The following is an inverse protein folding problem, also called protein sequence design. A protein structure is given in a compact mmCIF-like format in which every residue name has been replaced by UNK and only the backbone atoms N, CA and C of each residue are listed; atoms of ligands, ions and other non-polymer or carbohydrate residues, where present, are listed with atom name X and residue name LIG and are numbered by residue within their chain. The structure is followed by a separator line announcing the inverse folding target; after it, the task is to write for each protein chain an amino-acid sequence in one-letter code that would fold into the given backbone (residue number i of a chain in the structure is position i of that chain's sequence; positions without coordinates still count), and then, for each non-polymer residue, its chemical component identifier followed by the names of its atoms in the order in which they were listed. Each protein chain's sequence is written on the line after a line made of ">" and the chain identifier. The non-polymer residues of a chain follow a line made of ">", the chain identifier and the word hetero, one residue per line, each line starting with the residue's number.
data_IF_008092874640
#
_entry.id   IF_008092874640
#
_cell.length_a   1.000
_cell.length_b   1.000
_cell.length_c   1.000
_cell.angle_alpha   90.00
_cell.angle_beta   90.00
_cell.angle_gamma   90.00
#
_symmetry.space_group_name_H-M   'P 1'
#
loop_
_entity.id
_entity.type
_entity.pdbx_description
1 polymer ?
#
# COMPACT_ATOMS: atom_id res chain seq x y z
N UNK A 1 -0.61 -17.11 13.00
CA UNK A 1 0.63 -16.56 12.70
C UNK A 1 0.96 -15.22 12.67
N UNK A 2 2.54 -14.96 12.65
CA UNK A 2 2.88 -13.73 12.70
C UNK A 2 2.65 -12.50 11.80
N UNK A 3 1.98 -11.82 12.30
CA UNK A 3 1.57 -10.67 11.03
C UNK A 3 2.61 -9.28 11.12
N UNK A 4 3.36 -9.82 12.07
CA UNK A 4 4.33 -8.43 12.33
C UNK A 4 6.14 -9.32 12.55
N UNK A 5 7.02 -8.74 12.15
CA UNK A 5 8.40 -9.09 12.86
C UNK A 5 9.31 -7.87 12.88
N UNK A 6 10.53 -7.90 13.74
CA UNK A 6 11.16 -7.38 14.22
C UNK A 6 12.14 -6.30 13.51
N UNK A 7 12.33 -7.79 11.65
CA UNK A 7 13.51 -7.21 11.03
C UNK A 7 12.99 -6.02 9.92
N UNK A 8 13.71 -5.69 9.26
CA UNK A 8 13.87 -4.13 8.69
C UNK A 8 12.49 -4.99 7.04
N UNK A 9 13.42 -6.40 6.61
CA UNK A 9 12.71 -6.44 5.49
C UNK A 9 10.83 -7.63 5.73
N UNK A 10 10.22 -7.07 5.14
CA UNK A 10 9.19 -8.41 4.99
C UNK A 10 9.78 -9.93 4.93
N UNK A 11 8.98 -10.78 5.61
CA UNK A 11 8.96 -11.82 5.49
C UNK A 11 8.28 -12.29 3.95
N UNK A 12 8.74 -13.83 3.48
CA UNK A 12 7.96 -14.46 2.57
C UNK A 12 6.80 -14.94 2.93
N UNK A 13 5.98 -14.95 4.14
CA UNK A 13 4.57 -15.13 4.54
C UNK A 13 3.79 -13.61 4.44
N UNK A 14 4.36 -12.57 5.20
CA UNK A 14 4.00 -11.25 4.69
C UNK A 14 4.16 -10.68 3.10
N UNK A 15 4.92 -11.21 2.39
CA UNK A 15 4.68 -10.90 1.02
C UNK A 15 3.37 -11.67 0.53
N UNK A 16 3.07 -12.99 0.97
CA UNK A 16 2.17 -13.72 0.73
C UNK A 16 1.08 -12.93 0.73
N UNK A 17 0.83 -12.51 1.96
CA UNK A 17 -0.32 -12.11 2.94
C UNK A 17 -0.40 -10.41 1.53
N UNK A 18 0.66 -9.70 1.43
CA UNK A 18 0.45 -8.57 0.75
C UNK A 18 0.16 -8.62 -0.52
N UNK A 19 0.19 -9.85 -0.75
CA UNK A 19 0.10 -10.16 -2.59
C UNK A 19 -1.16 -10.63 -2.48
N UNK A 20 -2.04 -11.31 -1.51
CA UNK A 20 -3.69 -11.42 -1.58
C UNK A 20 -4.43 -10.09 -1.18
N UNK A 21 -3.55 -9.31 -0.93
CA UNK A 21 -4.57 -8.14 -0.31
C UNK A 21 -4.28 -7.08 -1.36
N UNK A 22 -3.13 -6.59 -1.69
CA UNK A 22 -2.93 -5.70 -2.90
C UNK A 22 -2.98 -6.30 -3.68
N UNK A 23 -2.81 -7.38 -4.28
CA UNK A 23 -3.19 -8.06 -5.79
C UNK A 23 -1.92 -7.18 -6.80
N UNK A 24 -0.80 -6.67 -6.14
CA UNK A 24 -0.08 -5.54 -7.14
C UNK A 24 0.23 -4.30 -6.89
N UNK A 25 1.11 -3.75 -7.23
CA UNK A 25 1.08 -1.81 -7.05
C UNK A 25 -0.34 -1.77 -6.56
N UNK A 26 -0.25 -0.56 -5.67
CA UNK A 26 -1.64 -0.43 -4.83
C UNK A 26 -1.68 1.33 -5.39
N UNK A 27 -0.71 1.99 -6.57
CA UNK A 27 -1.12 3.24 -6.78
C UNK A 27 -1.81 3.06 -7.91
N UNK A 28 -3.12 4.18 -7.86
CA UNK A 28 -4.24 4.06 -8.69
C UNK A 28 -4.13 4.03 -10.07
N UNK A 29 -4.21 2.72 -10.50
CA UNK A 29 -4.25 2.89 -12.03
C UNK A 29 -3.29 1.86 -12.48
N UNK A 30 -2.23 1.38 -11.27
CA UNK A 30 -0.92 0.62 -11.48
C UNK A 30 -1.68 -0.94 -11.65
N UNK A 31 -1.20 -1.46 -13.04
CA UNK A 31 -1.15 -2.63 -13.20
C UNK A 31 -0.29 -3.66 -12.89
N UNK A 32 1.11 -3.32 -12.35
CA UNK A 32 2.46 -4.11 -11.90
C UNK A 32 2.06 -5.29 -10.93
N UNK A 33 1.93 -6.55 -11.19
CA UNK A 33 2.03 -7.35 -10.44
C UNK A 33 2.82 -7.87 -8.93
N UNK A 34 2.35 -8.46 -8.29
CA UNK A 34 3.08 -8.42 -6.61
C UNK A 34 4.64 -8.98 -7.28
N UNK A 35 4.68 -9.83 -7.81
CA UNK A 35 6.46 -10.41 -8.24
C UNK A 35 7.36 -9.36 -8.73
N UNK A 36 6.85 -8.54 -8.89
CA UNK A 36 7.12 -7.42 -9.29
C UNK A 36 7.15 -5.89 -9.01
N UNK A 37 6.74 -6.04 -7.17
CA UNK A 37 6.59 -5.30 -6.21
C UNK A 37 7.48 -5.37 -5.04
N UNK A 38 7.57 -4.27 -4.45
CA UNK A 38 8.29 -4.37 -2.96
C UNK A 38 7.39 -4.08 -2.21
N UNK A 39 7.73 -4.57 -0.78
CA UNK A 39 6.89 -4.07 0.38
C UNK A 39 7.49 -2.08 0.82
N UNK A 40 6.51 -1.69 1.08
CA UNK A 40 6.93 -0.34 1.47
C UNK A 40 6.33 0.16 2.73
N UNK A 41 7.44 0.32 3.70
CA UNK A 41 6.92 0.91 5.02
C UNK A 41 5.96 2.31 5.17
N UNK A 42 5.10 2.40 5.24
CA UNK A 42 4.34 3.26 4.89
C UNK A 42 4.61 4.41 6.18
N UNK A 43 4.62 3.87 7.87
CA UNK A 43 5.71 4.75 8.46
C UNK A 43 6.91 4.08 8.06
N UNK A 44 8.04 4.82 7.57
CA UNK A 44 9.33 4.80 7.52
C UNK A 44 9.64 3.61 8.77
N UNK A 45 11.22 2.88 8.49
CA UNK A 45 11.65 2.14 8.95
C UNK A 45 12.19 3.03 10.14
N UNK A 46 12.81 3.89 9.82
CA UNK A 46 13.83 4.76 10.14
C UNK A 46 13.18 5.64 11.29
N UNK A 47 11.87 6.25 10.74
CA UNK A 47 10.95 6.50 12.52
C UNK A 47 10.35 6.02 12.76
N UNK A 48 10.50 4.21 13.23
CA UNK A 48 10.43 3.44 14.17
C UNK A 48 8.75 2.60 13.46
N UNK A 49 8.78 2.93 12.05
CA UNK A 49 7.90 1.74 11.70
C UNK A 49 8.21 0.70 11.71
N UNK A 50 7.14 -0.39 12.02
CA UNK A 50 7.44 -1.65 11.99
C UNK A 50 6.85 -2.53 11.03
N UNK A 51 7.63 -3.71 10.99
CA UNK A 51 7.46 -4.61 9.20
C UNK A 51 6.40 -5.23 10.02
N UNK A 52 4.94 -5.31 9.69
CA UNK A 52 3.54 -5.60 9.94
C UNK A 52 2.84 -4.78 8.54
N UNK A 53 2.32 -6.43 8.80
CA UNK A 53 1.43 -5.99 7.37
C UNK A 53 0.41 -4.87 7.20
N UNK A 54 0.04 -4.59 8.34
CA UNK A 54 -0.75 -2.99 8.57
C UNK A 54 0.13 -1.80 8.53
N UNK A 55 1.66 -1.76 8.34
CA UNK A 55 2.28 -0.92 7.63
C UNK A 55 2.90 -0.90 6.16
N UNK A 56 2.58 -2.07 5.51
CA UNK A 56 3.20 -2.39 4.33
C UNK A 56 2.47 -2.23 3.26
N UNK A 57 2.60 -1.62 2.06
CA UNK A 57 1.76 -1.68 0.83
C UNK A 57 2.75 -2.37 -0.44
N UNK A 58 2.37 -2.79 -1.28
CA UNK A 58 3.01 -3.36 -2.49
C UNK A 58 3.17 -1.97 -3.27
N UNK A 59 4.18 -2.04 -3.32
CA UNK A 59 4.47 -0.37 -4.58
C UNK A 59 5.76 -1.36 -5.59
N UNK A 60 5.24 -0.94 -7.03
CA UNK A 60 6.34 -1.48 -7.95
C UNK A 60 7.40 0.01 -7.92
N UNK A 61 8.74 -0.45 -8.73
CA UNK A 61 9.90 0.41 -8.32
C UNK A 61 9.36 1.69 -8.70
N UNK A 62 8.49 2.24 -9.92
CA UNK A 62 8.10 3.48 -10.70
C UNK A 62 7.29 4.32 -9.34
N UNK A 63 6.66 3.63 -8.76
CA UNK A 63 5.68 4.19 -7.88
C UNK A 63 6.34 4.07 -5.99
N UNK A 64 7.43 3.14 -6.15
CA UNK A 64 8.21 3.24 -4.92
C UNK A 64 8.98 4.61 -4.57
N UNK A 65 9.49 4.60 -5.88
CA UNK A 65 10.54 6.16 -6.27
C UNK A 65 9.44 6.96 -5.78
N UNK A 66 8.58 7.57 -6.61
CA UNK A 66 7.46 8.45 -5.65
C UNK A 66 7.56 8.94 -4.51
N UNK A 67 7.19 7.65 -4.03
CA UNK A 67 7.15 7.94 -2.23
C UNK A 67 8.88 8.44 -1.93
N UNK A 68 9.69 7.98 -2.29
CA UNK A 68 10.86 8.09 -1.69
C UNK A 68 11.66 9.73 -2.22
N UNK A 69 10.81 10.52 -3.60
CA UNK A 69 11.76 11.33 -4.07
C UNK A 69 10.83 12.52 -4.17
N UNK A 70 9.38 11.96 -4.17
CA UNK A 70 8.56 13.51 -4.20
C UNK A 70 7.49 13.16 -3.17
N UNK A 71 6.59 14.76 -3.13
CA UNK A 71 5.62 14.14 -1.86
C UNK A 71 4.30 13.92 -1.91
N UNK A 72 4.34 13.00 -2.70
CA UNK A 72 3.37 11.19 -2.73
C UNK A 72 3.54 11.35 -1.39
N UNK A 73 2.73 10.47 -0.61
CA UNK A 73 2.61 9.55 0.78
C UNK A 73 1.59 8.58 0.25
N UNK A 74 1.76 7.43 1.23
CA UNK A 74 0.53 6.44 1.35
C UNK A 74 0.43 6.45 2.54
N UNK A 75 -1.12 6.01 3.36
CA UNK A 75 -1.47 5.64 4.40
C UNK A 75 -2.53 4.48 4.41
N UNK A 76 -2.76 3.91 5.15
CA UNK A 76 -3.31 2.81 5.33
C UNK A 76 -4.55 3.67 5.83
N UNK A 77 -5.61 2.84 5.57
CA UNK A 77 -7.13 3.89 5.69
C UNK A 77 -8.02 2.67 6.98
N UNK A 78 -8.06 3.08 8.32
CA UNK A 78 -8.81 2.11 9.25
C UNK A 78 -9.40 0.92 8.96
N UNK A 79 -10.05 0.82 8.07
CA UNK A 79 -10.35 -0.28 7.39
C UNK A 79 -9.08 -1.23 6.78
N UNK A 80 -8.31 -0.92 6.96
CA UNK A 80 -6.70 -1.89 6.29
C UNK A 80 -6.92 -1.94 4.56
N UNK A 81 -7.28 -0.57 3.90
CA UNK A 81 -7.09 -0.68 2.49
C UNK A 81 -6.12 0.45 2.25
N UNK A 82 -4.45 0.72 1.64
CA UNK A 82 -3.80 1.66 1.30
C UNK A 82 -4.00 2.46 0.56
N UNK A 83 -4.07 3.95 0.81
CA UNK A 83 -4.39 4.83 -0.10
C UNK A 83 -3.07 5.42 -0.55
N UNK A 84 -3.19 6.20 -1.31
CA UNK A 84 -2.34 7.19 -1.69
C UNK A 84 -2.94 8.28 -1.26
N UNK A 85 -1.77 9.49 -1.13
CA UNK A 85 -1.72 10.70 -0.56
C UNK A 85 -1.30 11.84 -1.96
N UNK A 86 -1.96 12.42 -2.80
CA UNK A 86 -1.42 13.09 -3.90
C UNK A 86 -0.84 14.18 -3.03
N UNK A 87 0.29 15.33 -3.51
CA UNK A 87 0.65 16.81 -3.15
C UNK A 87 0.06 17.87 -3.06
N UNK A 88 -0.04 18.65 -2.45
CA UNK A 88 -0.94 19.96 -2.35
C UNK A 88 -1.08 20.27 -4.08
N UNK A 89 0.30 20.25 -4.97
CA UNK A 89 0.46 20.94 -5.99
C UNK A 89 -0.62 20.14 -6.77
N UNK A 90 -1.04 18.72 -6.97
CA UNK A 90 -2.07 18.10 -7.30
C UNK A 90 -3.24 18.12 -6.78
N UNK A 91 -3.34 18.09 -5.75
CA UNK A 91 -4.88 17.74 -5.39
C UNK A 91 -4.45 19.00 -3.73
N UNK A 92 -5.06 20.56 -3.73
CA UNK A 92 -4.85 21.16 -2.48
C UNK A 92 -5.50 20.42 -1.09
N UNK A 93 -6.61 19.71 -1.51
CA UNK A 93 -7.38 18.82 -0.54
C UNK A 93 -6.38 17.75 0.13
N UNK A 94 -5.90 17.82 -1.05
CA UNK A 94 -4.67 16.16 -0.59
C UNK A 94 -5.68 14.48 -0.19
N UNK A 95 -6.67 14.43 -0.92
CA UNK A 95 -7.85 13.47 -0.56
C UNK A 95 -7.29 11.64 -0.98
N UNK A 96 -7.48 11.34 0.11
CA UNK A 96 -6.69 9.68 -0.34
C UNK A 96 -7.42 8.53 -1.57
N UNK A 97 -6.59 8.32 -2.44
CA UNK A 97 -7.07 7.85 -3.65
C UNK A 97 -6.85 6.20 -3.31
N UNK A 98 -8.11 5.31 -3.56
CA UNK A 98 -7.95 4.35 -3.86
C UNK A 98 -7.49 3.70 -5.22
N UNK A 99 -6.76 2.46 -5.14
CA UNK A 99 -6.54 1.54 -6.60
C UNK A 99 -7.88 1.41 -6.45
N UNK A 100 -8.26 1.39 -7.76
CA UNK A 100 -9.92 0.92 -8.13
C UNK A 100 -10.28 -1.22 -7.74
N UNK A 101 -9.16 -1.81 -7.13
CA UNK A 101 -9.73 -3.32 -7.20
C UNK A 101 -10.05 -2.66 -6.04
N UNK A 102 -9.79 -2.03 -4.96
CA UNK A 102 -10.12 -1.90 -3.19
C UNK A 102 -11.77 -1.20 -2.98
N UNK A 103 -11.98 -0.27 -4.64
CA UNK A 103 -13.27 -0.01 -4.79
C UNK A 103 -14.16 -1.04 -5.33
N UNK A 104 -14.14 -1.65 -6.16
CA UNK A 104 -14.40 -2.82 -6.93
C UNK A 104 -15.20 -3.89 -5.58
N UNK A 105 -14.01 -4.35 -5.10
CA UNK A 105 -14.00 -5.17 -3.87
C UNK A 105 -15.20 -4.86 -3.12
N UNK A 106 -14.88 -3.50 -2.63
CA UNK A 106 -16.28 -2.90 -1.45
C UNK A 106 -17.64 -2.90 -2.27
N UNK A 107 -17.91 -2.88 -3.51
CA UNK A 107 -19.26 -2.69 -4.08
C UNK A 107 -19.57 -4.18 -4.58
N UNK A 108 -18.97 -4.94 -4.80
CA UNK A 108 -19.26 -6.07 -4.82
C UNK A 108 -19.77 -6.84 -3.44
N UNK A 109 -19.24 -6.60 -1.77
CA UNK A 109 -19.59 -6.76 -0.74
C UNK A 109 -20.67 -6.48 -0.62
N UNK A 110 -20.74 -4.65 -1.10
CA UNK A 110 -22.38 -4.48 -0.60
C UNK A 110 -22.98 -4.94 -1.54
N UNK A 111 -23.17 -5.28 -2.24
CA UNK A 111 -24.44 -5.97 -3.34
C UNK A 111 -24.87 -7.39 -3.10
N UNK A 112 -23.43 -8.60 -2.98
CA UNK A 112 -23.39 -9.96 -3.22
C UNK A 112 -23.36 -10.46 -1.67
N UNK A 113 -22.50 -9.25 -0.76
CA UNK A 113 -22.41 -9.95 1.03
C UNK A 113 -23.70 -9.15 1.83
#
# INVERSE_FOLDING_TARGET
>A
MALATERRLATEKQLAILASRDQGCTFPGCDTPPGWCEAHHIVPWAENGKTDVNNLTLACSAHHHLLDYTKWDCRMLIDGRPAWIPPASIDPAQEPVLHARFIAREIGETLFG
#
